data_IF_244482910287
#
_entry.id   IF_244482910287
#
_cell.length_a   1.000
_cell.length_b   1.000
_cell.length_c   1.000
_cell.angle_alpha   90.00
_cell.angle_beta   90.00
_cell.angle_gamma   90.00
#
_symmetry.space_group_name_H-M   'P 1'
#
loop_
_entity.id
_entity.type
_entity.pdbx_description
1 polymer ?
#
# COMPACT_ATOMS: atom_id res chain seq x y z
N UNK A 1 3.55 13.08 -14.37
CA UNK A 1 2.62 12.33 -15.29
C UNK A 1 3.59 11.39 -15.75
N UNK A 2 2.48 9.65 -15.89
CA UNK A 2 3.66 8.65 -16.48
C UNK A 2 4.51 8.40 -17.94
N UNK A 3 5.35 8.13 -17.72
CA UNK A 3 6.83 8.15 -19.11
C UNK A 3 6.18 7.60 -19.65
N UNK A 4 5.60 6.13 -19.92
CA UNK A 4 4.55 5.11 -20.57
C UNK A 4 3.69 4.56 -19.71
N UNK A 5 3.31 3.70 -21.19
CA UNK A 5 1.64 3.01 -20.49
C UNK A 5 1.97 2.05 -21.08
N UNK A 6 2.23 0.91 -20.90
CA UNK A 6 2.01 -0.58 -21.40
C UNK A 6 0.50 -1.01 -21.96
N UNK A 7 0.22 -1.22 -23.03
CA UNK A 7 -0.70 -2.12 -23.59
C UNK A 7 -0.61 -3.26 -23.76
N UNK A 8 -1.89 -4.05 -23.81
CA UNK A 8 -1.11 -5.95 -24.24
C UNK A 8 -1.66 -5.60 -25.95
N UNK A 9 -1.79 -6.82 -26.69
CA UNK A 9 -2.03 -6.47 -28.11
C UNK A 9 -3.05 -7.30 -28.58
N UNK A 10 -3.94 -6.65 -27.69
CA UNK A 10 -5.70 -6.46 -28.01
C UNK A 10 -5.52 -5.91 -29.24
N UNK A 11 -6.49 -6.04 -29.99
CA UNK A 11 -6.60 -5.96 -31.35
C UNK A 11 -7.49 -4.37 -31.12
N UNK A 12 -8.01 -4.01 -30.26
CA UNK A 12 -8.66 -3.02 -30.02
C UNK A 12 -7.55 -1.82 -29.31
N UNK A 13 -6.23 -2.07 -29.18
CA UNK A 13 -5.71 -0.93 -28.96
C UNK A 13 -4.70 -0.81 -29.68
N UNK A 14 -4.33 -1.97 -30.35
CA UNK A 14 -3.65 -1.95 -31.92
C UNK A 14 -3.78 -1.01 -32.65
N UNK A 15 -5.25 -0.10 -32.86
CA UNK A 15 -5.96 0.65 -34.10
C UNK A 15 -5.60 2.10 -33.89
N UNK A 16 -5.94 2.28 -35.13
CA UNK A 16 -5.42 3.52 -35.33
C UNK A 16 -5.41 4.91 -34.38
N UNK A 17 -6.83 5.01 -33.69
CA UNK A 17 -7.08 5.75 -32.76
C UNK A 17 -6.07 5.90 -31.62
N UNK A 18 -5.73 4.80 -31.11
CA UNK A 18 -4.88 4.77 -29.80
C UNK A 18 -3.47 5.08 -30.40
N UNK A 19 -2.90 5.47 -31.46
CA UNK A 19 -1.49 5.67 -31.48
C UNK A 19 -1.68 7.10 -31.66
N UNK A 20 -2.39 7.62 -32.49
CA UNK A 20 -2.97 9.30 -32.41
C UNK A 20 -2.66 9.67 -31.11
N UNK A 21 -3.63 8.96 -30.22
CA UNK A 21 -4.02 9.57 -28.88
C UNK A 21 -2.89 9.83 -27.71
N UNK A 22 -1.86 8.23 -28.41
CA UNK A 22 -0.53 8.74 -27.18
C UNK A 22 0.75 9.36 -27.56
N UNK A 23 0.44 9.65 -29.60
CA UNK A 23 1.39 10.79 -29.41
C UNK A 23 0.80 12.05 -29.28
N UNK A 24 -0.46 12.37 -29.30
CA UNK A 24 -0.88 13.66 -28.44
C UNK A 24 -0.28 13.81 -26.75
N UNK A 25 -0.34 12.90 -26.52
CA UNK A 25 0.05 12.82 -25.25
C UNK A 25 1.66 12.84 -24.54
N UNK A 26 2.42 12.52 -25.73
CA UNK A 26 3.89 12.39 -25.79
C UNK A 26 4.61 10.96 -25.43
N UNK A 27 3.49 10.09 -25.20
CA UNK A 27 3.58 8.67 -24.72
C UNK A 27 4.20 8.11 -25.04
N UNK A 28 5.25 7.16 -25.04
CA UNK A 28 6.06 6.31 -25.75
C UNK A 28 5.35 5.11 -25.62
N UNK A 29 4.60 4.71 -26.75
CA UNK A 29 4.35 3.37 -27.09
C UNK A 29 4.96 2.23 -26.88
N UNK A 30 4.14 1.19 -25.48
CA UNK A 30 4.92 0.48 -25.42
C UNK A 30 4.21 -0.91 -25.58
N UNK A 31 3.62 -1.83 -26.20
CA UNK A 31 3.02 -2.93 -26.25
C UNK A 31 4.20 -4.13 -25.78
N UNK A 32 3.73 -5.18 -24.98
CA UNK A 32 3.93 -6.12 -24.35
C UNK A 32 4.86 -6.86 -24.78
N UNK A 33 6.06 -7.65 -25.10
CA UNK A 33 6.84 -7.97 -25.92
C UNK A 33 6.61 -9.73 -25.35
N UNK A 34 6.80 -9.93 -24.88
CA UNK A 34 6.40 -10.80 -23.66
C UNK A 34 5.29 -11.10 -22.65
N UNK A 35 4.86 -12.34 -22.95
CA UNK A 35 3.60 -13.10 -21.75
C UNK A 35 4.55 -12.35 -20.48
N UNK A 36 4.23 -11.44 -19.65
CA UNK A 36 4.60 -11.11 -18.16
C UNK A 36 3.71 -11.35 -17.34
N UNK A 37 3.68 -12.97 -17.03
CA UNK A 37 2.82 -13.01 -15.74
C UNK A 37 2.49 -12.05 -14.92
N UNK A 38 3.76 -11.78 -14.35
CA UNK A 38 3.66 -11.60 -12.97
C UNK A 38 3.16 -9.73 -12.84
N UNK A 39 3.25 -8.94 -14.03
CA UNK A 39 2.62 -7.76 -14.24
C UNK A 39 1.28 -7.59 -14.15
N UNK A 40 0.76 -8.50 -15.26
CA UNK A 40 -0.33 -8.77 -16.16
C UNK A 40 -1.01 -9.63 -15.35
N UNK A 41 -0.59 -10.37 -14.35
CA UNK A 41 -1.63 -11.22 -13.50
C UNK A 41 -1.83 -9.61 -12.28
N UNK A 42 -0.87 -9.05 -11.51
CA UNK A 42 -1.52 -7.98 -11.05
C UNK A 42 -2.52 -7.34 -11.67
N UNK A 43 -2.12 -6.41 -12.33
CA UNK A 43 -3.60 -5.60 -13.50
C UNK A 43 -4.50 -6.70 -13.36
N UNK A 44 -4.72 -7.54 -13.68
CA UNK A 44 -5.95 -8.65 -14.40
C UNK A 44 -6.70 -8.84 -12.60
N UNK A 45 -5.74 -8.86 -11.42
CA UNK A 45 -6.57 -8.65 -10.04
C UNK A 45 -7.04 -7.92 -10.14
N UNK A 46 -6.35 -6.97 -10.16
CA UNK A 46 -6.90 -5.26 -10.04
C UNK A 46 -8.49 -4.84 -10.93
N UNK A 47 -7.86 -5.06 -12.42
CA UNK A 47 -9.27 -5.25 -12.95
C UNK A 47 -10.56 -6.29 -12.48
N UNK A 48 -10.08 -7.67 -12.19
CA UNK A 48 -11.17 -8.28 -11.14
C UNK A 48 -11.96 -7.80 -10.42
N UNK A 49 -11.17 -7.09 -9.19
CA UNK A 49 -11.58 -6.59 -8.00
C UNK A 49 -12.81 -4.85 -8.57
N UNK A 50 -12.32 -4.74 -9.54
CA UNK A 50 -13.00 -3.14 -9.53
C UNK A 50 -14.29 -3.47 -10.87
N UNK A 51 -14.30 -4.65 -11.18
CA UNK A 51 -15.05 -5.40 -12.09
C UNK A 51 -16.84 -5.87 -10.80
N UNK A 52 -15.71 -6.13 -10.09
CA UNK A 52 -16.66 -7.12 -9.01
C UNK A 52 -17.18 -6.02 -7.95
N UNK A 53 -16.42 -4.77 -7.85
CA UNK A 53 -17.48 -3.77 -6.85
C UNK A 53 -18.25 -2.66 -8.21
N UNK A 54 -17.97 -2.92 -9.48
CA UNK A 54 -18.99 -2.46 -10.19
C UNK A 54 -20.21 -3.12 -10.27
N UNK A 55 -20.18 -4.43 -10.71
CA UNK A 55 -21.02 -5.41 -10.37
C UNK A 55 -21.98 -4.87 -9.10
N UNK A 56 -21.31 -4.91 -7.90
CA UNK A 56 -21.68 -4.21 -6.43
C UNK A 56 -22.93 -3.04 -7.10
N UNK A 57 -22.15 -1.92 -7.73
CA UNK A 57 -22.84 -0.75 -7.96
C UNK A 57 -24.23 -0.97 -8.60
N UNK A 58 -24.06 -1.50 -9.87
CA UNK A 58 -25.15 -1.54 -10.75
C UNK A 58 -26.15 -2.34 -10.45
N UNK A 59 -26.50 -3.45 -9.14
CA UNK A 59 -27.34 -3.89 -8.54
C UNK A 59 -27.55 -3.25 -7.31
N UNK A 60 -27.48 -2.05 -6.67
CA UNK A 60 -27.42 -1.87 -5.50
C UNK A 60 -28.14 -0.49 -6.65
N UNK A 61 -27.79 0.38 -7.51
CA UNK A 61 -27.94 1.54 -7.68
C UNK A 61 -27.96 1.50 -9.13
N UNK A 62 -29.05 0.86 -10.08
CA UNK A 62 -29.97 0.87 -11.29
C UNK A 62 -30.03 2.15 -11.63
N UNK A 63 -28.95 2.32 -12.82
CA UNK A 63 -29.59 3.87 -13.48
C UNK A 63 -29.04 5.07 -12.79
N UNK A 64 -28.08 4.68 -11.75
CA UNK A 64 -27.10 6.26 -11.19
C UNK A 64 -26.09 5.59 -10.63
N UNK A 65 -25.54 4.32 -11.00
CA UNK A 65 -24.41 3.66 -10.54
C UNK A 65 -22.79 5.02 -10.74
N UNK A 66 -23.01 4.98 -12.03
CA UNK A 66 -22.41 6.32 -12.36
C UNK A 66 -22.02 7.36 -11.16
N UNK A 67 -22.85 7.86 -10.56
CA UNK A 67 -22.82 9.19 -9.34
C UNK A 67 -21.80 8.32 -8.27
N UNK A 68 -21.54 7.33 -8.51
CA UNK A 68 -21.29 6.53 -7.37
C UNK A 68 -19.74 5.92 -7.37
N UNK A 69 -19.32 6.15 -8.63
CA UNK A 69 -17.72 5.36 -9.08
C UNK A 69 -16.86 6.58 -8.50
N UNK A 70 -16.55 7.99 -8.23
CA UNK A 70 -15.67 8.67 -7.16
C UNK A 70 -15.26 8.04 -6.11
N UNK A 71 -16.68 7.46 -5.38
CA UNK A 71 -16.88 6.70 -4.05
C UNK A 71 -16.07 5.87 -4.00
N UNK A 72 -16.37 4.76 -5.35
CA UNK A 72 -15.85 4.05 -5.29
C UNK A 72 -14.10 3.20 -5.43
N UNK A 73 -13.56 4.70 -6.46
CA UNK A 73 -12.21 4.84 -6.50
C UNK A 73 -11.69 4.93 -5.43
N UNK A 74 -12.17 5.79 -4.66
CA UNK A 74 -11.63 6.43 -3.18
C UNK A 74 -11.25 5.52 -2.67
N UNK A 75 -12.51 4.47 -2.58
CA UNK A 75 -12.65 3.14 -1.47
C UNK A 75 -11.52 2.22 -1.84
N UNK A 76 -11.99 1.95 -2.89
CA UNK A 76 -10.55 1.19 -3.66
C UNK A 76 -9.23 1.34 -3.78
N UNK A 77 -8.66 2.84 -3.58
CA UNK A 77 -7.43 3.28 -3.60
C UNK A 77 -7.00 3.70 -1.96
N UNK A 78 -8.10 3.25 -1.41
CA UNK A 78 -7.54 3.52 0.21
C UNK A 78 -7.74 2.21 0.70
N UNK A 79 -8.05 1.10 0.11
CA UNK A 79 -8.30 -0.18 0.57
C UNK A 79 -6.76 -0.94 0.67
N UNK A 80 -6.80 -1.88 1.51
CA UNK A 80 -5.86 -2.61 1.94
C UNK A 80 -5.07 -3.66 0.42
N UNK A 81 -5.85 -3.75 -0.18
CA UNK A 81 -5.67 -4.14 -1.97
C UNK A 81 -4.96 -3.19 -2.94
N UNK A 82 -5.15 -2.08 -2.31
CA UNK A 82 -4.20 -1.34 -2.97
C UNK A 82 -3.08 -0.50 -2.36
N UNK A 83 -2.82 -0.25 -1.37
CA UNK A 83 -2.03 0.11 -0.98
C UNK A 83 -0.60 -1.25 -0.88
N UNK A 84 -1.05 -2.50 -0.69
CA UNK A 84 -0.38 -3.87 -0.73
C UNK A 84 0.17 -3.99 0.68
N UNK A 85 -0.53 -5.40 0.56
CA UNK A 85 0.35 -6.32 2.08
C UNK A 85 1.62 -5.91 2.58
N UNK A 86 2.42 -6.00 1.25
CA UNK A 86 4.24 -5.55 1.99
C UNK A 86 4.56 -4.01 2.86
N UNK A 87 3.32 -3.21 2.04
CA UNK A 87 3.75 -1.89 2.77
C UNK A 87 2.70 -1.66 3.88
N UNK A 88 1.94 -2.29 4.50
CA UNK A 88 1.15 -2.50 5.41
C UNK A 88 2.50 -3.04 6.30
N UNK A 89 2.56 -4.29 5.82
CA UNK A 89 3.61 -5.51 6.97
C UNK A 89 4.93 -4.59 7.34
N UNK A 90 6.07 -3.81 6.69
CA UNK A 90 6.75 -3.07 6.73
C UNK A 90 6.38 -2.08 7.57
N UNK A 91 4.73 -1.28 7.56
CA UNK A 91 5.05 -0.46 8.69
C UNK A 91 4.69 -0.94 10.22
N UNK A 92 4.00 -1.68 9.84
CA UNK A 92 3.65 -2.85 10.87
C UNK A 92 5.19 -3.06 11.87
N UNK A 93 5.91 -3.64 11.38
CA UNK A 93 7.49 -4.05 11.60
C UNK A 93 7.95 -3.29 12.22
N UNK A 94 8.52 -1.69 11.68
CA UNK A 94 8.81 -0.95 12.04
C UNK A 94 8.26 -0.02 13.20
N UNK A 95 6.92 0.23 13.56
CA UNK A 95 6.15 0.50 14.59
C UNK A 95 6.61 -0.43 15.89
N UNK A 96 6.73 -1.86 15.56
CA UNK A 96 6.83 -3.05 16.35
C UNK A 96 8.51 -2.55 16.99
N UNK A 97 9.39 -2.10 16.21
CA UNK A 97 10.63 -2.12 16.43
C UNK A 97 10.30 -0.84 17.70
N UNK A 98 9.91 0.31 16.91
CA UNK A 98 10.45 1.34 18.05
C UNK A 98 9.44 0.86 19.25
N UNK A 99 8.54 0.25 19.48
CA UNK A 99 7.86 0.13 20.75
C UNK A 99 9.21 -0.80 21.30
N UNK A 100 9.69 -2.09 20.33
CA UNK A 100 10.71 -2.22 21.24
C UNK A 100 12.15 -1.18 22.08
N UNK A 101 12.17 -0.53 21.50
CA UNK A 101 13.23 0.30 21.61
C UNK A 101 12.65 1.03 22.75
N UNK A 102 12.21 1.73 22.78
CA UNK A 102 10.92 2.71 23.75
C UNK A 102 10.78 1.63 24.87
N UNK A 103 10.48 0.52 24.77
CA UNK A 103 10.41 -0.36 25.65
C UNK A 103 11.67 -0.83 26.51
N UNK A 104 12.44 -1.34 25.89
CA UNK A 104 14.24 -1.43 26.49
C UNK A 104 14.72 -0.30 26.85
N UNK A 105 14.52 1.05 26.39
CA UNK A 105 15.07 2.23 27.06
C UNK A 105 14.46 2.02 28.27
N UNK A 106 13.24 2.29 28.74
CA UNK A 106 12.38 2.27 29.89
C UNK A 106 12.99 1.55 31.10
N UNK A 107 13.09 0.00 30.14
CA UNK A 107 13.17 -1.05 31.51
C UNK A 107 14.64 -0.28 31.94
N UNK A 108 15.47 -0.35 31.13
CA UNK A 108 16.80 0.39 31.22
C UNK A 108 17.40 0.99 32.15
N UNK A 109 16.48 2.57 32.20
CA UNK A 109 16.30 3.13 32.77
C UNK A 109 16.15 2.91 34.45
N UNK A 110 14.69 2.44 34.51
CA UNK A 110 14.45 1.98 35.97
C UNK A 110 15.42 0.46 36.45
N UNK A 111 16.29 0.02 35.64
CA UNK A 111 16.98 -0.95 36.31
C UNK A 111 18.55 -0.06 36.78
N UNK A 112 18.81 1.39 36.60
CA UNK A 112 19.71 1.89 37.07
C UNK A 112 18.91 2.78 38.14
N UNK A 113 18.05 3.13 38.21
CA UNK A 113 17.13 3.88 39.15
C UNK A 113 17.27 2.31 40.31
N UNK A 114 16.83 1.43 39.99
CA UNK A 114 16.61 0.37 41.45
C UNK A 114 18.27 0.25 41.66
N UNK A 115 18.74 0.29 41.16
CA UNK A 115 20.81 0.17 41.32
C UNK A 115 21.17 1.18 42.44
N UNK A 116 20.71 2.17 41.65
CA UNK A 116 21.03 3.31 42.86
C UNK A 116 20.29 3.11 43.74
N UNK A 117 19.13 3.35 44.53
CA UNK A 117 18.23 2.57 45.47
C UNK A 117 18.28 2.20 46.10
N UNK A 118 19.27 0.77 45.69
CA UNK A 118 19.45 -0.43 46.55
C UNK A 118 21.18 0.50 46.83
N UNK A 119 21.92 0.75 46.21
CA UNK A 119 23.32 1.13 46.33
C UNK A 119 23.67 2.12 47.34
N UNK A 120 22.28 3.21 47.62
CA UNK A 120 22.47 4.18 48.10
C UNK A 120 22.19 3.62 50.13
N UNK A 121 21.35 2.78 49.48
CA UNK A 121 20.83 1.97 51.13
C UNK A 121 21.24 1.16 51.76
N UNK A 122 22.29 0.50 51.02
CA UNK A 122 23.46 -0.14 51.81
C UNK A 122 24.32 0.05 52.84
N UNK A 123 25.15 2.10 51.83
CA UNK A 123 25.84 2.65 52.07
C UNK A 123 25.31 3.49 53.58
N UNK A 124 24.05 3.95 53.50
CA UNK A 124 23.35 4.29 55.04
C UNK A 124 22.94 3.22 55.69
N UNK A 125 23.08 2.55 55.54
CA UNK A 125 22.86 1.28 56.77
C UNK A 125 23.91 0.86 57.59
N UNK A 126 24.90 1.23 56.96
CA UNK A 126 26.28 1.49 57.84
C UNK A 126 26.36 2.36 58.49
N UNK A 127 25.77 2.63 59.52
CA UNK A 127 26.21 3.37 60.77
C UNK A 127 26.89 3.32 61.29
N UNK A 128 28.17 2.81 62.10
CA UNK A 128 28.47 2.24 63.29
C UNK A 128 27.59 2.23 64.11
#
# INVERSE_FOLDING_TARGET
>A
MPIAITFDRDPHFTLRFWKILQEAFGLKLQFSTTYHPQTYSQSKRVIQVLEDMLRGYVLEFPGSWECYLPLGEFAYNNSYHAIGPELVRKTKDKVKMIYERLKYTSDRKKFYVYRLIYSLRYHHGRKF
#
